data_IF_563611125947
#
_entry.id   IF_563611125947
#
_cell.length_a   1.000
_cell.length_b   1.000
_cell.length_c   1.000
_cell.angle_alpha   90.00
_cell.angle_beta   90.00
_cell.angle_gamma   90.00
#
_symmetry.space_group_name_H-M   'P 1'
#
loop_
_entity.id
_entity.type
_entity.pdbx_description
1 polymer ?
#
# COMPACT_ATOMS: atom_id res chain seq x y z
N UNK A 1 -15.01 -12.11 -13.34
CA UNK A 1 -14.19 -10.81 -12.46
C UNK A 1 -15.21 -9.55 -12.46
N UNK A 2 -14.45 -8.97 -11.20
CA UNK A 2 -15.43 -7.55 -11.00
C UNK A 2 -15.09 -6.66 -12.22
N UNK A 3 -15.87 -5.44 -12.76
CA UNK A 3 -15.56 -4.73 -13.58
C UNK A 3 -15.04 -3.28 -12.49
N UNK A 4 -14.26 -2.67 -13.54
CA UNK A 4 -13.52 -1.31 -13.08
C UNK A 4 -15.08 -0.38 -12.08
N UNK A 5 -15.92 -0.36 -12.16
CA UNK A 5 -16.43 0.32 -11.08
C UNK A 5 -17.14 -0.26 -10.10
N UNK A 6 -17.37 -1.59 -9.91
CA UNK A 6 -17.16 -2.42 -8.65
C UNK A 6 -15.70 -1.74 -8.24
N UNK A 7 -14.69 -2.36 -8.68
CA UNK A 7 -13.42 -2.36 -8.04
C UNK A 7 -13.18 -0.92 -7.15
N UNK A 8 -13.64 0.01 -8.08
CA UNK A 8 -13.46 1.60 -8.11
C UNK A 8 -14.34 2.15 -6.49
N UNK A 9 -15.59 1.82 -7.12
CA UNK A 9 -16.68 1.95 -5.29
C UNK A 9 -16.05 1.40 -4.53
N UNK A 10 -15.75 -0.37 -4.46
CA UNK A 10 -14.98 -0.58 -3.29
C UNK A 10 -13.99 0.17 -2.42
N UNK A 11 -13.33 0.51 -3.73
CA UNK A 11 -11.81 1.14 -3.13
C UNK A 11 -12.08 1.99 -2.28
N UNK A 12 -13.14 2.87 -3.15
CA UNK A 12 -13.50 4.30 -2.25
C UNK A 12 -14.12 4.27 -0.77
N UNK A 13 -15.03 3.40 -0.86
CA UNK A 13 -15.86 3.47 0.81
C UNK A 13 -15.06 2.59 1.32
N UNK A 14 -13.95 2.00 1.62
CA UNK A 14 -13.06 1.53 2.32
C UNK A 14 -12.05 2.86 3.06
N UNK A 15 -11.46 3.57 1.43
CA UNK A 15 -10.69 4.66 1.77
C UNK A 15 -11.14 5.94 2.70
N UNK A 16 -12.66 5.67 2.43
CA UNK A 16 -13.79 6.16 3.47
C UNK A 16 -14.11 6.41 5.33
N UNK A 17 -13.59 4.85 5.18
CA UNK A 17 -13.85 4.21 6.38
C UNK A 17 -13.05 3.77 7.20
N UNK A 18 -11.38 3.97 6.94
CA UNK A 18 -10.46 3.66 7.24
C UNK A 18 -10.20 4.92 8.58
N UNK A 19 -9.52 5.09 9.80
CA UNK A 19 -8.42 5.60 10.25
C UNK A 19 -7.80 6.36 9.57
N UNK A 20 -7.52 7.37 8.72
CA UNK A 20 -6.11 8.16 8.09
C UNK A 20 -5.33 8.12 9.88
N UNK A 21 -3.44 8.06 9.29
CA UNK A 21 -2.99 8.94 9.56
C UNK A 21 -2.37 9.94 8.48
N UNK A 22 -2.26 11.56 9.59
CA UNK A 22 -2.09 12.12 8.97
C UNK A 22 -0.13 12.26 8.88
N UNK A 23 -0.02 13.06 7.65
CA UNK A 23 1.89 13.24 7.23
C UNK A 23 1.99 14.70 6.66
N UNK A 24 3.28 15.40 6.80
CA UNK A 24 3.55 16.03 6.60
C UNK A 24 4.50 15.99 4.77
N UNK A 25 4.50 14.59 4.79
CA UNK A 25 5.17 14.13 3.29
C UNK A 25 3.76 13.80 2.18
N UNK A 26 4.01 14.71 1.33
CA UNK A 26 2.86 14.51 0.00
C UNK A 26 2.63 13.31 -0.23
N UNK A 27 1.18 12.69 -0.61
CA UNK A 27 1.18 11.46 -0.82
C UNK A 27 1.93 10.22 -1.80
N UNK A 28 2.40 11.58 -3.22
CA UNK A 28 2.71 11.15 -4.08
C UNK A 28 4.40 11.56 -4.02
N UNK A 29 4.79 11.34 -3.11
CA UNK A 29 5.90 11.09 -2.61
C UNK A 29 6.35 9.64 -1.51
N UNK A 30 5.44 9.28 -1.00
CA UNK A 30 4.71 7.80 -0.44
C UNK A 30 5.22 7.01 -1.40
N UNK A 31 5.96 5.89 -0.93
CA UNK A 31 5.74 4.17 -1.45
C UNK A 31 5.04 3.48 -1.00
N UNK A 32 4.39 2.64 -1.49
CA UNK A 32 3.43 1.57 -0.75
C UNK A 32 3.84 0.18 -1.33
N UNK A 33 4.32 -0.77 -1.18
CA UNK A 33 4.87 -1.96 -1.87
C UNK A 33 3.86 -3.08 -1.52
N UNK A 34 2.62 -2.83 -1.24
CA UNK A 34 1.39 -3.77 -1.18
C UNK A 34 1.21 -4.83 -2.00
N UNK A 35 0.94 -5.85 -2.17
CA UNK A 35 0.22 -7.03 -3.02
C UNK A 35 -0.99 -7.57 -2.38
N UNK A 36 -2.08 -7.82 -3.43
CA UNK A 36 -3.28 -8.75 -3.31
C UNK A 36 -2.71 -10.08 -2.33
N UNK A 37 -1.37 -10.73 -2.72
CA UNK A 37 -1.34 -12.10 -2.52
C UNK A 37 -1.82 -13.54 -3.62
N UNK A 38 -1.86 -14.15 -3.04
CA UNK A 38 -2.12 -15.37 -4.17
C UNK A 38 -0.92 -16.38 -4.45
N UNK A 39 0.89 -15.50 -4.61
CA UNK A 39 1.59 -16.39 -4.92
C UNK A 39 2.30 -17.40 -3.50
N UNK A 40 2.93 -18.36 -3.73
CA UNK A 40 3.67 -18.89 -2.65
C UNK A 40 4.13 -17.89 -1.74
N UNK A 41 4.24 -17.99 -0.69
CA UNK A 41 4.55 -17.30 0.89
C UNK A 41 6.12 -17.42 1.32
N UNK A 42 7.28 -17.22 0.49
CA UNK A 42 8.59 -17.57 0.79
C UNK A 42 8.72 -17.41 1.93
N UNK A 43 8.89 -15.35 1.98
CA UNK A 43 8.74 -14.71 3.67
C UNK A 43 8.37 -13.54 2.93
N UNK A 44 8.42 -12.77 4.18
CA UNK A 44 7.76 -11.30 4.26
C UNK A 44 8.68 -10.37 3.46
N UNK A 45 8.43 -10.56 1.83
CA UNK A 45 9.44 -10.14 1.07
C UNK A 45 8.92 -8.71 0.81
N UNK A 46 7.57 -8.48 0.51
CA UNK A 46 7.55 -6.94 0.68
C UNK A 46 7.97 -6.00 2.25
N UNK A 47 7.78 -6.49 3.23
CA UNK A 47 8.10 -6.36 4.32
C UNK A 47 9.60 -5.92 4.08
N UNK A 48 10.47 -6.59 3.72
CA UNK A 48 12.00 -6.47 3.48
C UNK A 48 12.45 -5.62 2.21
N UNK A 49 11.76 -5.08 1.15
CA UNK A 49 11.42 -4.83 0.44
C UNK A 49 11.34 -2.85 0.57
N UNK A 50 9.81 -2.99 2.09
CA UNK A 50 9.89 -1.41 2.37
C UNK A 50 11.03 -1.04 3.18
N UNK A 51 11.67 -2.14 4.12
CA UNK A 51 12.43 -1.36 5.09
C UNK A 51 13.81 -1.07 4.16
N UNK A 52 14.02 -1.60 3.09
CA UNK A 52 15.42 -1.42 2.08
C UNK A 52 15.01 0.02 1.57
N UNK A 53 13.98 -0.03 0.96
CA UNK A 53 13.23 1.05 -0.08
C UNK A 53 13.94 2.31 0.95
N UNK A 54 13.01 2.14 2.19
CA UNK A 54 13.18 3.45 3.02
C UNK A 54 14.54 3.56 3.45
N UNK A 55 15.60 2.33 3.44
CA UNK A 55 16.90 2.75 4.35
C UNK A 55 17.72 3.67 2.66
N UNK A 56 17.06 3.34 1.50
CA UNK A 56 17.94 4.52 0.56
C UNK A 56 17.12 5.53 0.62
N UNK A 57 16.52 5.90 1.19
CA UNK A 57 15.97 7.57 1.43
C UNK A 57 14.65 7.74 0.92
N UNK A 58 13.97 6.76 0.46
CA UNK A 58 12.50 6.28 0.25
C UNK A 58 11.80 7.04 0.99
N UNK A 59 10.39 7.58 0.66
CA UNK A 59 9.54 7.54 1.89
C UNK A 59 8.74 6.29 1.80
N UNK A 60 8.67 5.75 2.72
CA UNK A 60 7.69 4.69 2.64
C UNK A 60 6.40 4.08 3.58
N UNK A 61 5.29 4.09 3.51
CA UNK A 61 4.23 3.89 3.74
C UNK A 61 3.70 2.74 3.91
N UNK A 62 3.63 1.63 4.17
CA UNK A 62 3.51 0.22 4.28
C UNK A 62 2.02 -0.37 4.90
N UNK A 63 1.09 -0.41 4.13
CA UNK A 63 -0.27 -0.91 4.90
C UNK A 63 0.03 -2.06 5.23
#
# INVERSE_FOLDING_TARGET
MPTVDELVGAAGVMRDKVDRLETDVPAEELLDTAGTGGAPKVFNVSTAAAIVAASAGVKVAKH
#
